data_IF_089545869959
#
_entry.id   IF_089545869959
#
_cell.length_a   1.000
_cell.length_b   1.000
_cell.length_c   1.000
_cell.angle_alpha   90.00
_cell.angle_beta   90.00
_cell.angle_gamma   90.00
#
_symmetry.space_group_name_H-M   'P 1'
#
loop_
_entity.id
_entity.type
_entity.pdbx_description
1 polymer ?
#
# COMPACT_ATOMS: atom_id res chain seq x y z
N UNK A 1 -4.11 -23.08 5.90
CA UNK A 1 -4.60 -22.42 5.30
C UNK A 1 -3.41 -20.61 5.40
N UNK A 2 -2.58 -20.54 4.09
CA UNK A 2 -2.16 -19.82 4.33
C UNK A 2 -2.74 -17.96 4.41
N UNK A 3 -2.24 -17.24 5.51
CA UNK A 3 -3.23 -15.88 5.65
C UNK A 3 -2.95 -15.44 4.25
N UNK A 4 -3.95 -15.05 3.31
CA UNK A 4 -3.77 -14.23 2.10
C UNK A 4 -3.76 -12.78 2.40
N UNK A 5 -4.04 -12.32 3.56
CA UNK A 5 -3.56 -11.01 4.11
C UNK A 5 -2.17 -11.06 3.55
N UNK A 6 -1.19 -11.71 4.15
CA UNK A 6 0.12 -11.88 4.51
C UNK A 6 0.75 -11.30 2.64
N UNK A 7 0.22 -12.07 1.73
CA UNK A 7 1.37 -11.95 0.46
C UNK A 7 0.44 -10.81 -0.14
N UNK A 8 -1.14 -10.10 -0.06
CA UNK A 8 -1.47 -9.19 -0.59
C UNK A 8 -1.26 -8.23 -0.24
N UNK A 9 -1.06 -7.67 1.29
CA UNK A 9 -0.89 -6.54 2.13
C UNK A 9 0.76 -6.20 1.46
N UNK A 10 2.04 -6.93 1.68
CA UNK A 10 3.00 -6.92 0.75
C UNK A 10 3.12 -6.62 -0.55
N UNK A 11 2.02 -6.73 -1.16
CA UNK A 11 2.57 -6.36 -2.90
C UNK A 11 1.79 -5.30 -2.60
N UNK A 12 0.72 -5.02 -1.60
CA UNK A 12 0.36 -3.39 -2.11
C UNK A 12 1.12 -2.06 -1.08
N UNK A 13 1.79 -3.24 -0.37
CA UNK A 13 2.85 -1.97 0.35
C UNK A 13 4.22 -1.74 -0.43
N UNK A 14 4.32 -2.93 -1.11
CA UNK A 14 5.61 -2.70 -1.77
C UNK A 14 5.40 -1.51 -3.37
N UNK A 15 3.83 -1.84 -3.74
CA UNK A 15 3.57 -1.17 -4.85
C UNK A 15 3.83 0.23 -4.44
N UNK A 16 2.75 0.49 -3.61
CA UNK A 16 2.01 1.44 -2.84
C UNK A 16 3.28 2.68 -2.66
N UNK A 17 4.60 1.86 -1.76
CA UNK A 17 5.67 2.90 -1.99
C UNK A 17 6.26 3.11 -3.54
N UNK A 18 6.84 2.04 -4.21
CA UNK A 18 7.02 2.42 -5.43
C UNK A 18 6.66 3.51 -6.17
N UNK A 19 5.63 3.55 -6.10
CA UNK A 19 4.67 4.40 -7.12
C UNK A 19 4.49 5.51 -6.59
N UNK A 20 4.21 5.86 -4.86
CA UNK A 20 4.53 7.27 -4.31
C UNK A 20 5.85 8.15 -4.27
N UNK A 21 6.83 6.93 -4.70
CA UNK A 21 8.26 7.43 -4.27
C UNK A 21 8.36 8.25 -5.77
N UNK A 22 7.83 7.16 -6.58
CA UNK A 22 7.78 7.54 -8.34
C UNK A 22 7.25 9.20 -8.82
N UNK A 23 6.15 9.10 -8.09
CA UNK A 23 5.54 10.27 -8.09
C UNK A 23 5.87 11.71 -7.30
N UNK A 24 6.78 11.69 -5.95
CA UNK A 24 6.93 12.53 -5.53
C UNK A 24 8.40 12.85 -6.40
N UNK A 25 8.90 11.95 -7.03
CA UNK A 25 10.21 11.90 -8.54
C UNK A 25 9.81 12.56 -9.05
N UNK A 26 8.98 12.59 -10.06
CA UNK A 26 8.20 13.00 -11.01
C UNK A 26 7.33 13.99 -11.08
N UNK A 27 7.19 14.63 -9.40
CA UNK A 27 5.96 16.08 -9.14
C UNK A 27 6.52 17.19 -10.12
N UNK A 28 8.26 17.46 -10.46
CA UNK A 28 8.82 18.52 -11.50
C UNK A 28 8.53 18.66 -12.63
N UNK A 29 7.59 17.54 -13.48
CA UNK A 29 8.04 17.44 -14.87
C UNK A 29 5.74 16.99 -15.17
N UNK A 30 5.72 18.63 -14.90
CA UNK A 30 4.81 19.15 -15.41
C UNK A 30 4.11 18.80 -16.40
N UNK A 31 4.51 18.32 -17.96
CA UNK A 31 4.12 17.48 -19.21
C UNK A 31 3.87 16.48 -19.05
N UNK A 32 4.29 15.34 -17.83
CA UNK A 32 3.50 14.12 -17.65
C UNK A 32 2.06 14.17 -17.15
N UNK A 33 2.03 15.51 -16.27
CA UNK A 33 0.29 15.36 -15.37
C UNK A 33 -0.52 16.40 -16.47
N UNK A 34 -0.33 16.93 -17.54
CA UNK A 34 -0.60 17.42 -18.31
C UNK A 34 -2.03 16.54 -18.47
N UNK A 35 -1.93 15.67 -19.01
CA UNK A 35 -2.91 13.98 -19.26
C UNK A 35 -3.57 13.84 -17.82
N UNK A 36 -3.50 14.42 -16.89
CA UNK A 36 -4.33 14.16 -15.42
C UNK A 36 -4.70 15.39 -14.73
N UNK A 37 -4.99 16.38 -14.76
CA UNK A 37 -5.19 18.13 -15.00
C UNK A 37 -4.51 18.63 -13.80
N UNK A 38 -2.87 18.70 -14.37
CA UNK A 38 -2.54 18.76 -13.31
C UNK A 38 -2.16 17.73 -11.96
N UNK A 39 -3.11 17.25 -11.37
CA UNK A 39 -2.96 16.06 -10.85
C UNK A 39 -1.98 15.13 -10.32
N UNK A 40 -0.88 14.75 -9.49
CA UNK A 40 -0.31 13.50 -9.52
C UNK A 40 -0.75 12.34 -9.14
N UNK A 41 -1.95 11.99 -10.10
CA UNK A 41 -2.37 10.56 -9.87
C UNK A 41 -1.39 9.22 -8.83
N UNK A 42 -0.24 9.54 -9.75
CA UNK A 42 0.70 7.91 -8.80
C UNK A 42 1.22 8.64 -7.34
N UNK A 43 1.16 9.85 -6.98
CA UNK A 43 0.88 9.89 -5.29
C UNK A 43 -0.40 9.70 -5.29
N UNK A 44 -1.84 10.03 -5.19
CA UNK A 44 -2.59 9.70 -4.86
C UNK A 44 -2.87 8.03 -4.59
N UNK A 45 -2.63 7.41 -5.85
CA UNK A 45 -3.04 6.21 -5.76
C UNK A 45 -1.67 5.00 -5.42
N UNK A 46 -0.61 5.45 -5.08
CA UNK A 46 0.28 5.08 -4.21
C UNK A 46 -0.18 5.23 -2.99
N UNK A 47 -0.14 6.00 -2.67
CA UNK A 47 -0.72 6.35 -0.65
C UNK A 47 -1.83 5.37 -0.41
N UNK A 48 -2.91 5.65 -1.20
CA UNK A 48 -4.46 4.64 -1.54
C UNK A 48 -3.56 3.24 -1.17
N UNK A 49 -2.31 2.74 -2.07
CA UNK A 49 -2.30 1.37 -2.12
C UNK A 49 -1.60 1.33 -0.61
N UNK A 50 -0.58 2.10 -0.30
CA UNK A 50 0.22 1.97 0.93
C UNK A 50 -0.78 1.94 2.38
N UNK A 51 -1.69 3.03 2.50
CA UNK A 51 -2.63 2.78 3.35
C UNK A 51 -3.80 1.20 3.73
N UNK A 52 -3.88 0.55 2.39
CA UNK A 52 -4.40 -0.43 2.35
C UNK A 52 -3.49 -1.67 2.34
N UNK A 53 -2.24 -1.57 1.65
CA UNK A 53 -1.55 -2.57 2.27
C UNK A 53 -0.80 -2.76 3.73
N UNK A 54 -0.69 -1.54 3.97
CA UNK A 54 -0.62 -1.52 5.96
C UNK A 54 -1.64 -1.72 6.42
N UNK A 55 -2.77 -1.87 6.31
CA UNK A 55 -4.10 -2.31 7.00
C UNK A 55 -4.16 -3.99 6.93
N UNK A 56 -4.43 -4.37 5.83
CA UNK A 56 -3.98 -5.43 5.43
C UNK A 56 -2.66 -6.65 6.39
N UNK A 57 -1.60 -5.71 6.51
CA UNK A 57 -0.45 -6.66 7.23
C UNK A 57 -0.93 -6.22 8.48
N UNK A 58 -1.57 -5.10 9.11
CA UNK A 58 -1.88 -5.37 10.60
C UNK A 58 -2.92 -6.38 11.14
N UNK A 59 -4.06 -6.28 10.20
CA UNK A 59 -4.99 -7.36 10.65
C UNK A 59 -4.47 -8.51 10.65
N UNK A 60 -3.16 -9.06 9.31
CA UNK A 60 -3.18 -10.70 9.74
C UNK A 60 -2.38 -10.47 10.46
N UNK A 61 -1.39 -9.39 11.15
CA UNK A 61 -0.72 -9.56 12.33
C UNK A 61 -1.66 -10.04 13.69
N UNK A 62 -2.53 -9.10 13.98
CA UNK A 62 -3.69 -9.40 15.14
C UNK A 62 -4.50 -11.16 15.30
N UNK A 63 -3.93 -11.58 14.11
CA UNK A 63 -4.71 -13.07 13.93
C UNK A 63 -3.75 -14.02 14.85
N UNK A 64 -3.12 -13.78 15.30
CA UNK A 64 -1.92 -14.47 16.05
C UNK A 64 -2.49 -14.77 17.84
N UNK A 65 -3.92 -15.56 17.65
CA UNK A 65 -3.95 -15.82 19.07
C UNK A 65 -5.35 -16.71 18.85
N UNK A 66 -4.81 -18.13 19.20
CA UNK A 66 -5.43 -19.47 19.45
C UNK A 66 -4.86 -20.07 20.53
N UNK A 67 -4.26 -19.09 21.51
CA UNK A 67 -3.54 -19.90 22.50
C UNK A 67 -3.84 -19.16 23.83
N UNK A 68 -4.97 -19.12 24.27
CA UNK A 68 -5.02 -18.70 25.51
C UNK A 68 -5.65 -20.27 26.13
N UNK A 69 -4.61 -21.01 26.90
CA UNK A 69 -4.94 -21.64 27.87
C UNK A 69 -6.25 -23.06 27.88
N UNK A 70 -5.34 -23.94 27.76
CA UNK A 70 -5.50 -25.27 28.47
C UNK A 70 -5.19 -25.16 29.48
N UNK A 71 -6.57 -25.36 30.34
CA UNK A 71 -6.65 -25.20 32.39
C UNK A 71 -8.28 -26.10 31.70
#
# INVERSE_FOLDING_TARGET
>A
MVDIRIPIGLMFTILGVLITVFGLSTHSNSEMYLRSLGVNVNIIMGIFMLVFGLIMLYLARKKKDPGTADG
#
